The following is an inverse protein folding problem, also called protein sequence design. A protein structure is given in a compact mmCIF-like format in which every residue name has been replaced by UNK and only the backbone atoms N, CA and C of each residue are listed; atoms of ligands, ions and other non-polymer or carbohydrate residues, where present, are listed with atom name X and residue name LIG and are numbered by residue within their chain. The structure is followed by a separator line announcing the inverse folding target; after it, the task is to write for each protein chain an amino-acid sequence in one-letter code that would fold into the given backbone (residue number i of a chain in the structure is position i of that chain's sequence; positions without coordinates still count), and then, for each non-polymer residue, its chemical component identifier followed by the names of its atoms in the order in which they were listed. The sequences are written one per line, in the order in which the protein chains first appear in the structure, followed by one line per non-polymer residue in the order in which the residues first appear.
data_IF_848072178773
#
_entry.id   IF_848072178773
#
_cell.length_a   1.000
_cell.length_b   1.000
_cell.length_c   1.000
_cell.angle_alpha   90.00
_cell.angle_beta   90.00
_cell.angle_gamma   90.00
#
_symmetry.space_group_name_H-M   'P 1'
#
loop_
_entity.id
_entity.type
_entity.pdbx_description
1 polymer ?
#
# COMPACT_ATOMS: atom_id res chain seq x y z
N UNK A 1 27.15 13.60 22.20
CA UNK A 1 26.89 13.72 20.89
C UNK A 1 26.40 12.14 20.58
N UNK A 2 26.84 10.93 21.17
CA UNK A 2 26.60 9.70 20.84
C UNK A 2 25.12 9.35 21.35
N UNK A 3 24.35 9.48 22.14
CA UNK A 3 23.01 9.32 22.33
C UNK A 3 22.08 9.54 21.93
N UNK A 4 22.35 10.74 21.09
CA UNK A 4 21.02 11.60 20.29
C UNK A 4 21.50 11.00 19.56
N UNK A 5 21.97 11.05 18.49
CA UNK A 5 22.56 9.92 17.26
C UNK A 5 21.80 8.18 17.20
N UNK A 6 21.49 7.71 18.49
CA UNK A 6 21.04 6.27 18.79
C UNK A 6 19.60 6.76 18.68
N UNK A 7 19.22 7.71 19.27
CA UNK A 7 17.82 7.93 19.93
C UNK A 7 17.23 8.33 18.58
N UNK A 8 17.58 8.80 17.95
CA UNK A 8 17.28 9.54 16.07
C UNK A 8 17.45 8.90 15.45
N UNK A 9 18.06 7.50 15.00
CA UNK A 9 18.27 6.61 14.31
C UNK A 9 17.51 5.34 15.10
N UNK A 10 17.14 5.27 15.86
CA UNK A 10 15.71 4.61 16.26
C UNK A 10 14.67 5.07 16.00
N UNK A 11 14.49 5.92 16.29
CA UNK A 11 12.78 6.70 15.40
C UNK A 11 12.79 6.91 14.42
N UNK A 12 13.68 7.04 13.51
CA UNK A 12 13.65 6.46 12.27
C UNK A 12 13.58 4.91 11.66
N UNK A 13 14.41 4.42 12.43
CA UNK A 13 13.63 3.09 11.87
C UNK A 13 12.08 2.78 12.53
N UNK A 14 11.39 2.76 13.33
CA UNK A 14 10.37 2.93 13.74
C UNK A 14 9.18 3.92 12.58
N UNK A 15 9.87 5.40 12.50
CA UNK A 15 8.99 5.87 11.44
C UNK A 15 9.15 4.62 9.71
N UNK A 16 10.22 4.65 9.64
CA UNK A 16 10.60 3.72 8.67
C UNK A 16 9.53 2.32 8.46
N UNK A 17 9.27 1.83 9.55
CA UNK A 17 8.32 0.61 9.76
C UNK A 17 7.01 0.87 9.87
N UNK A 18 7.34 2.04 10.59
CA UNK A 18 5.57 2.69 10.37
C UNK A 18 4.86 2.88 9.01
N UNK A 19 5.78 3.60 8.24
CA UNK A 19 5.62 3.75 7.07
C UNK A 19 5.08 2.87 5.70
N UNK A 20 5.83 1.61 6.62
CA UNK A 20 5.85 0.22 5.59
C UNK A 20 4.13 -0.44 6.02
N UNK A 21 3.70 0.13 6.78
CA UNK A 21 2.26 -0.48 7.17
C UNK A 21 1.77 0.49 7.01
N UNK A 22 1.86 1.86 6.73
CA UNK A 22 0.96 2.73 6.13
C UNK A 22 1.21 2.84 5.03
N UNK A 23 1.43 2.26 3.59
CA UNK A 23 1.56 2.02 2.36
C UNK A 23 -0.11 2.30 1.99
N UNK A 24 0.15 3.52 1.36
CA UNK A 24 -1.72 3.84 1.20
C UNK A 24 -1.78 3.19 -0.25
N UNK A 25 -0.99 2.19 -0.66
CA UNK A 25 -1.03 0.84 -1.98
C UNK A 25 -1.69 -0.55 -1.30
N UNK A 26 -1.17 -0.28 -0.24
CA UNK A 26 -1.49 -1.90 0.52
C UNK A 26 -3.16 -1.59 1.08
N UNK A 27 -3.34 -0.48 1.75
CA UNK A 27 -5.04 0.06 2.23
C UNK A 27 -5.86 -0.04 1.08
N UNK A 28 -5.83 0.32 0.07
CA UNK A 28 -6.47 0.87 -1.32
C UNK A 28 -6.65 -0.37 -2.14
N UNK A 29 -5.62 -1.13 -1.86
CA UNK A 29 -5.39 -2.27 -2.74
C UNK A 29 -6.08 -3.45 -2.57
N UNK A 30 -5.78 -3.87 -1.01
CA UNK A 30 -6.13 -4.50 0.62
C UNK A 30 -7.96 -4.39 0.34
N UNK A 31 -8.36 -3.25 0.18
CA UNK A 31 -9.88 -2.82 0.28
C UNK A 31 -10.46 -3.01 -0.88
N UNK A 32 -9.71 -2.63 -1.96
CA UNK A 32 -11.00 -3.05 -3.66
C UNK A 32 -10.64 -4.68 -3.85
N UNK A 33 -9.44 -5.21 -3.32
CA UNK A 33 -9.75 -6.42 -3.50
C UNK A 33 -10.72 -7.35 -2.39
N UNK A 34 -10.98 -6.99 -1.09
CA UNK A 34 -11.73 -7.37 -0.63
C UNK A 34 -13.07 -7.35 -0.59
N UNK A 35 -13.27 -5.78 -1.06
CA UNK A 35 -14.68 -5.36 -1.79
C UNK A 35 -15.07 -6.27 -2.88
N UNK A 36 -14.26 -6.16 -3.65
CA UNK A 36 -14.48 -6.45 -4.88
C UNK A 36 -14.66 -8.18 -4.98
N UNK A 37 -14.18 -9.02 -4.51
CA UNK A 37 -14.34 -10.72 -4.01
C UNK A 37 -15.72 -10.67 -3.61
N UNK A 38 -16.24 -9.89 -2.46
CA UNK A 38 -17.57 -10.00 -1.81
C UNK A 38 -18.44 -9.53 -2.93
N UNK A 39 -18.59 -8.35 -3.54
CA UNK A 39 -19.04 -7.87 -4.69
C UNK A 39 -19.57 -8.93 -5.94
N UNK A 40 -18.27 -9.60 -6.57
CA UNK A 40 -18.38 -10.71 -7.06
C UNK A 40 -18.96 -11.53 -6.91
N UNK A 41 -19.28 -12.21 -5.70
CA UNK A 41 -19.63 -13.15 -5.06
C UNK A 41 -21.32 -12.79 -4.84
N UNK A 42 -21.29 -11.85 -4.84
CA UNK A 42 -22.77 -11.06 -4.47
C UNK A 42 -23.33 -11.34 -6.27
N UNK A 43 -22.46 -10.85 -7.15
CA UNK A 43 -23.28 -11.26 -8.52
C UNK A 43 -23.27 -12.31 -9.05
N UNK A 44 -22.31 -13.48 -8.48
CA UNK A 44 -22.62 -14.76 -9.22
C UNK A 44 -23.55 -15.35 -8.68
N UNK A 45 -24.17 -15.29 -7.40
CA UNK A 45 -25.47 -15.87 -6.57
C UNK A 45 -26.52 -14.78 -7.08
N UNK A 46 -26.83 -13.89 -7.79
CA UNK A 46 -27.93 -13.29 -8.44
C UNK A 46 -28.91 -14.45 -7.87
N UNK A 47 -29.96 -14.03 -7.63
CA UNK A 47 -31.35 -14.75 -8.30
C UNK A 47 -31.45 -14.43 -9.36
N UNK A 48 -32.64 -14.52 -9.99
CA UNK A 48 -33.27 -15.13 -11.41
C UNK A 48 -34.09 -13.64 -11.63
N UNK A 49 -35.03 -13.50 -10.13
CA UNK A 49 -35.98 -12.26 -9.97
C UNK A 49 -35.60 -11.14 -9.76
N UNK A 50 -33.74 -10.90 -9.66
CA UNK A 50 -33.09 -9.61 -9.79
C UNK A 50 -32.61 -9.52 -11.28
N UNK A 51 -32.21 -10.89 -12.16
CA UNK A 51 -32.04 -10.84 -13.12
C UNK A 51 -32.62 -10.24 -14.27
N UNK A 52 -33.69 -10.40 -13.81
CA UNK A 52 -35.35 -9.98 -14.73
C UNK A 52 -35.23 -7.93 -14.83
N UNK A 53 -34.76 -7.61 -13.53
CA UNK A 53 -34.91 -5.91 -13.41
C UNK A 53 -33.73 -5.38 -13.80
N UNK A 54 -32.46 -6.02 -14.22
CA UNK A 54 -30.73 -5.57 -14.38
C UNK A 54 -30.91 -5.31 -16.46
N UNK A 55 -32.03 -5.66 -16.68
CA UNK A 55 -31.93 -5.83 -18.65
C UNK A 55 -30.95 -6.87 -18.75
N UNK A 56 -30.94 -7.77 -17.91
CA UNK A 56 -30.24 -8.81 -18.16
C UNK A 56 -28.42 -8.57 -17.50
N UNK A 57 -28.01 -7.43 -17.41
CA UNK A 57 -27.12 -7.58 -16.83
C UNK A 57 -26.27 -7.22 -15.88
N UNK A 58 -25.28 -7.73 -15.19
CA UNK A 58 -25.19 -8.19 -13.69
C UNK A 58 -24.18 -7.21 -13.21
N UNK A 59 -24.50 -5.66 -12.64
CA UNK A 59 -23.94 -4.63 -12.45
C UNK A 59 -22.36 -5.10 -11.53
N UNK A 60 -23.43 -6.23 -10.60
CA UNK A 60 -22.71 -6.40 -9.17
C UNK A 60 -21.11 -7.03 -10.03
N UNK A 61 -21.34 -8.15 -10.91
CA UNK A 61 -20.49 -8.78 -11.41
C UNK A 61 -19.47 -8.15 -12.20
N UNK A 62 -19.92 -6.98 -12.97
CA UNK A 62 -18.86 -6.29 -13.61
C UNK A 62 -18.25 -5.47 -12.79
N UNK A 63 -18.73 -4.41 -11.96
CA UNK A 63 -17.90 -4.00 -10.79
C UNK A 63 -17.60 -4.80 -9.91
N UNK A 64 -18.02 -5.65 -9.36
CA UNK A 64 -17.02 -6.31 -8.10
C UNK A 64 -15.92 -7.11 -9.07
N UNK A 65 -15.83 -6.88 -10.27
CA UNK A 65 -14.59 -7.93 -11.28
C UNK A 65 -13.84 -6.35 -11.56
N UNK A 66 -14.05 -5.74 -11.67
CA UNK A 66 -13.15 -4.12 -12.20
C UNK A 66 -12.81 -3.93 -10.85
N UNK A 67 -13.20 -4.10 -9.48
CA UNK A 67 -12.84 -3.54 -8.18
C UNK A 67 -11.67 -4.73 -7.89
N UNK A 68 -11.60 -6.13 -8.35
CA UNK A 68 -10.90 -7.43 -8.16
C UNK A 68 -9.54 -6.84 -8.67
N UNK A 69 -9.78 -7.01 -10.55
CA UNK A 69 -8.26 -6.32 -11.07
C UNK A 69 -7.82 -5.00 -10.76
N UNK A 70 -8.20 -3.87 -10.18
CA UNK A 70 -8.12 -2.94 -9.70
C UNK A 70 -6.92 -3.38 -8.50
N UNK A 71 -8.05 -3.77 -7.76
CA UNK A 71 -7.03 -3.72 -6.21
C UNK A 71 -5.58 -5.20 -6.41
N UNK A 72 -6.24 -5.87 -7.60
CA UNK A 72 -4.78 -6.78 -7.49
C UNK A 72 -3.43 -6.30 -8.22
N UNK A 73 -4.32 -5.26 -9.31
CA UNK A 73 -2.92 -4.43 -10.04
C UNK A 73 -2.47 -3.27 -8.95
N UNK A 74 -3.05 -2.97 -7.79
CA UNK A 74 -2.16 -2.61 -6.36
C UNK A 74 -1.23 -3.34 -5.78
N UNK A 75 -1.48 -4.35 -5.22
CA UNK A 75 -0.94 -5.50 -5.06
C UNK A 75 0.27 -6.02 -5.86
N UNK A 76 0.12 -5.97 -6.69
CA UNK A 76 1.01 -6.31 -8.28
C UNK A 76 2.04 -5.38 -8.34
N UNK A 77 1.41 -3.94 -8.43
CA UNK A 77 2.92 -3.01 -8.31
C UNK A 77 3.16 -2.83 -7.05
N UNK A 78 2.78 -2.97 -5.95
CA UNK A 78 3.66 -3.11 -4.84
C UNK A 78 4.80 -3.83 -4.75
N UNK A 79 4.29 -5.22 -5.23
CA UNK A 79 5.46 -6.05 -5.38
C UNK A 79 6.55 -5.77 -6.41
N UNK A 80 6.45 -5.04 -7.35
CA UNK A 80 6.80 -4.81 -8.67
C UNK A 80 8.09 -3.27 -8.31
N UNK A 81 7.39 -2.77 -7.04
CA UNK A 81 7.77 -1.28 -6.90
C UNK A 81 7.62 -1.10 -5.10
N UNK A 82 8.53 -1.82 -4.36
CA UNK A 82 8.66 -1.69 -3.01
C UNK A 82 9.13 -0.33 -2.47
N UNK A 83 8.45 0.12 -1.80
CA UNK A 83 8.94 1.68 -1.48
C UNK A 83 10.07 1.06 -0.60
N UNK A 84 11.28 1.85 -1.44
CA UNK A 84 13.01 2.13 -0.52
C UNK A 84 12.58 3.17 0.68
N UNK A 85 12.83 2.80 1.16
CA UNK A 85 13.03 3.50 2.75
C UNK A 85 14.01 4.48 3.02
N UNK A 86 15.14 5.39 2.24
CA UNK A 86 16.14 5.75 2.47
C UNK A 86 16.99 5.20 3.94
N UNK A 87 18.21 4.86 3.89
CA UNK A 87 18.63 3.95 4.67
C UNK A 87 19.13 5.40 5.32
N UNK A 88 19.06 5.16 7.14
CA UNK A 88 19.31 6.65 8.18
C UNK A 88 20.80 7.21 7.78
N UNK A 89 20.76 8.52 7.07
CA UNK A 89 21.76 9.04 6.46
C UNK A 89 22.77 9.01 7.30
N UNK A 90 23.78 8.81 7.26
CA UNK A 90 25.26 8.44 7.18
C UNK A 90 25.88 10.09 6.61
N UNK A 91 25.58 10.55 7.99
CA UNK A 91 26.44 11.70 8.13
C UNK A 91 27.86 12.01 7.67
N UNK A 92 27.82 12.78 6.51
CA UNK A 92 29.12 12.66 5.90
C UNK A 92 29.02 14.15 6.56
N UNK A 93 30.38 14.25 8.14
CA UNK A 93 31.04 14.94 8.68
C UNK A 93 30.87 16.61 8.08
N UNK A 94 30.44 17.82 7.93
CA UNK A 94 31.35 18.84 7.24
C UNK A 94 31.55 19.69 8.44
N UNK A 95 33.50 19.23 8.43
CA UNK A 95 34.15 20.25 9.03
C UNK A 95 34.89 19.30 10.07
N UNK A 96 36.16 18.57 9.35
CA UNK A 96 37.42 18.83 10.18
C UNK A 96 37.86 20.06 9.92
N UNK A 97 37.89 21.33 11.16
CA UNK A 97 38.95 22.33 10.61
C UNK A 97 40.45 22.08 10.88
N UNK A 98 41.34 22.11 9.52
CA UNK A 98 41.97 21.97 9.09
C UNK A 98 43.63 22.11 10.17
N UNK A 99 44.28 21.30 10.33
CA UNK A 99 45.83 21.86 11.06
C UNK A 99 46.42 23.19 10.29
N UNK A 100 46.46 24.22 11.09
CA UNK A 100 47.18 25.02 11.27
C UNK A 100 47.91 25.80 11.82
N UNK A 101 49.04 25.12 12.15
CA UNK A 101 50.33 25.33 12.57
C UNK A 101 50.39 26.33 14.29
#
# INVERSE_FOLDING_TARGET
MSDLHKEVSELEGRSATAARLFDIRLIIGGLFTLYGVIVTVAGVFVSDADMEKAEGVNINLWTGLAMLALGLFFLGWMKLRPTEIPPPAASDEPGAPDTGK
#
